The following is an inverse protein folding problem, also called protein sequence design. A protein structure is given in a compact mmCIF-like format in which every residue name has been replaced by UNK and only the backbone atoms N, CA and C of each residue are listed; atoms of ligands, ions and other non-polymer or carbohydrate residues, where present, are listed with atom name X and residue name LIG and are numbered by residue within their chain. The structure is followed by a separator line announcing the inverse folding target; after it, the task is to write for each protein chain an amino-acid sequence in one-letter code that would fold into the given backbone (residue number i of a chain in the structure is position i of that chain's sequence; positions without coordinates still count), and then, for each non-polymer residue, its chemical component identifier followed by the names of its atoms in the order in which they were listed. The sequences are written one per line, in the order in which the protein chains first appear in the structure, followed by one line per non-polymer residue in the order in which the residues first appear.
data_IF_861920625996
#
_entry.id   IF_861920625996
#
_cell.length_a   1.000
_cell.length_b   1.000
_cell.length_c   1.000
_cell.angle_alpha   90.00
_cell.angle_beta   90.00
_cell.angle_gamma   90.00
#
_symmetry.space_group_name_H-M   'P 1'
#
loop_
_entity.id
_entity.type
_entity.pdbx_description
1 polymer ?
#
# COMPACT_ATOMS: atom_id res chain seq x y z
N UNK A 1 -25.94 4.34 -3.89
CA UNK A 1 -25.10 4.89 -4.40
C UNK A 1 -23.93 4.09 -4.89
N UNK A 2 -24.25 3.74 -6.42
CA UNK A 2 -23.30 2.89 -6.81
C UNK A 2 -21.89 3.38 -7.60
N UNK A 3 -20.65 3.33 -7.31
CA UNK A 3 -19.74 3.51 -7.87
C UNK A 3 -19.94 3.51 -9.17
N UNK A 4 -19.48 4.82 -10.31
CA UNK A 4 -19.77 4.13 -11.42
C UNK A 4 -18.38 3.86 -11.67
N UNK A 5 -17.94 2.71 -12.51
CA UNK A 5 -16.66 1.66 -13.19
C UNK A 5 -17.31 2.71 -14.36
N UNK A 6 -16.19 3.35 -14.74
CA UNK A 6 -15.94 3.82 -16.16
C UNK A 6 -15.70 3.16 -17.06
N UNK A 7 -16.22 2.94 -18.27
CA UNK A 7 -16.04 2.08 -19.45
C UNK A 7 -15.17 1.91 -19.97
N UNK A 8 -13.76 0.38 -19.89
CA UNK A 8 -12.85 0.06 -20.12
C UNK A 8 -12.59 0.29 -21.94
N UNK A 9 -12.03 1.28 -22.23
CA UNK A 9 -11.10 1.91 -23.47
C UNK A 9 -10.40 0.17 -23.42
N UNK A 10 -10.62 -0.04 -24.81
CA UNK A 10 -9.13 -1.75 -24.56
C UNK A 10 -8.16 -0.56 -24.64
N UNK A 11 -7.31 -0.68 -23.61
CA UNK A 11 -6.24 -0.28 -23.25
C UNK A 11 -4.68 -1.18 -24.57
N UNK A 12 -4.52 -1.27 -25.20
CA UNK A 12 -3.07 -1.94 -25.80
C UNK A 12 -2.59 -2.63 -24.68
N UNK A 13 -2.54 -3.86 -24.85
CA UNK A 13 -2.08 -4.30 -23.46
C UNK A 13 -0.71 -4.90 -23.30
N UNK A 14 -0.42 -3.96 -22.57
CA UNK A 14 1.26 -3.97 -22.23
C UNK A 14 1.89 -5.36 -22.07
N UNK A 15 2.77 -5.26 -23.06
CA UNK A 15 3.63 -6.72 -22.48
C UNK A 15 4.79 -6.18 -22.40
N UNK A 16 5.15 -6.85 -20.80
CA UNK A 16 6.66 -6.48 -20.44
C UNK A 16 7.48 -7.45 -21.05
N UNK A 17 8.68 -6.85 -21.43
CA UNK A 17 9.50 -7.70 -22.42
C UNK A 17 11.07 -7.13 -21.91
N UNK A 18 10.99 -7.84 -20.51
CA UNK A 18 12.34 -7.42 -20.09
C UNK A 18 13.78 -7.42 -20.35
N UNK A 19 14.73 -6.98 -20.16
CA UNK A 19 16.44 -7.15 -21.24
C UNK A 19 16.83 -8.50 -20.57
N UNK A 20 16.96 -9.36 -21.96
CA UNK A 20 17.33 -10.82 -21.14
C UNK A 20 19.05 -10.77 -21.29
N UNK A 21 19.76 -9.99 -20.91
CA UNK A 21 20.95 -9.64 -20.87
C UNK A 21 21.47 -8.68 -20.13
N UNK A 22 22.88 -8.18 -20.07
CA UNK A 22 23.35 -6.98 -19.05
C UNK A 22 23.54 -6.27 -20.28
N UNK A 23 24.20 -6.65 -21.77
CA UNK A 23 24.41 -5.91 -22.76
C UNK A 23 22.47 -5.13 -23.56
N UNK A 24 21.81 -5.67 -23.14
CA UNK A 24 20.27 -5.64 -23.60
C UNK A 24 20.24 -4.32 -22.21
N UNK A 25 20.30 -4.43 -21.15
CA UNK A 25 19.87 -4.05 -19.89
C UNK A 25 20.65 -1.89 -20.03
N UNK A 26 21.94 -2.76 -20.25
CA UNK A 26 22.63 -1.11 -20.65
C UNK A 26 22.25 -0.52 -21.62
N UNK A 27 21.16 -0.71 -22.94
CA UNK A 27 21.16 -0.06 -23.82
C UNK A 27 19.83 0.25 -23.77
N UNK A 28 18.90 -0.26 -23.28
CA UNK A 28 17.63 -0.03 -22.83
C UNK A 28 16.99 -0.40 -21.52
N UNK A 29 17.44 0.39 -20.66
CA UNK A 29 17.29 0.25 -18.95
C UNK A 29 16.06 -0.02 -18.74
N UNK A 30 15.88 -0.33 -17.52
CA UNK A 30 14.14 -0.59 -16.93
C UNK A 30 14.26 1.05 -16.53
N UNK A 31 13.63 2.23 -16.25
CA UNK A 31 13.34 3.06 -15.77
C UNK A 31 12.94 3.27 -14.42
N UNK A 32 13.75 2.54 -13.79
CA UNK A 32 13.83 2.28 -11.99
C UNK A 32 15.02 1.79 -11.30
N UNK A 33 15.29 2.87 -10.52
CA UNK A 33 16.13 3.06 -9.59
C UNK A 33 16.52 2.31 -8.00
N UNK A 34 17.24 1.11 -8.07
CA UNK A 34 17.49 0.37 -6.67
C UNK A 34 18.21 0.68 -5.79
N UNK A 35 17.30 1.76 -4.57
CA UNK A 35 18.37 2.57 -3.76
C UNK A 35 18.63 1.82 -2.75
N UNK A 36 18.60 0.49 -2.93
CA UNK A 36 19.38 -0.32 -1.36
C UNK A 36 17.81 -0.14 0.05
N UNK A 37 18.72 -0.96 1.11
CA UNK A 37 18.29 -0.49 2.07
C UNK A 37 18.26 0.69 2.48
N UNK A 38 17.04 1.83 3.03
CA UNK A 38 17.14 3.47 3.27
C UNK A 38 16.46 3.03 4.56
N UNK A 39 17.29 4.30 5.55
CA UNK A 39 15.88 4.60 6.91
C UNK A 39 15.05 5.05 6.07
N UNK A 40 13.45 5.08 6.68
CA UNK A 40 12.43 5.72 6.25
C UNK A 40 12.69 6.68 6.83
N UNK A 41 13.00 7.66 7.28
CA UNK A 41 13.43 9.46 7.30
C UNK A 41 14.31 9.72 6.22
N UNK A 42 15.44 8.99 5.45
CA UNK A 42 15.70 9.29 4.43
C UNK A 42 14.42 9.62 3.27
N UNK A 43 13.12 9.14 3.40
CA UNK A 43 12.24 9.07 2.47
C UNK A 43 11.26 9.93 2.70
N UNK A 44 11.44 11.03 3.69
CA UNK A 44 10.64 11.61 3.67
C UNK A 44 10.72 13.04 2.37
N UNK A 45 12.14 13.30 2.52
CA UNK A 45 12.34 14.19 1.46
C UNK A 45 12.41 13.82 -0.18
N UNK A 46 12.04 12.37 -0.19
CA UNK A 46 11.92 11.66 -1.73
C UNK A 46 10.48 12.21 -1.90
N UNK A 47 9.96 12.77 -2.71
CA UNK A 47 8.33 13.15 -3.34
C UNK A 47 8.14 11.60 -3.89
N UNK A 48 7.53 10.58 -3.51
CA UNK A 48 6.87 9.83 -3.60
C UNK A 48 5.44 9.94 -2.82
N UNK A 49 4.44 9.73 -3.54
CA UNK A 49 2.76 9.57 -3.60
C UNK A 49 2.19 8.19 -3.32
N UNK A 50 2.77 7.27 -3.91
CA UNK A 50 2.60 5.90 -3.62
C UNK A 50 3.01 5.03 -3.70
N UNK A 51 2.80 4.14 -2.52
CA UNK A 51 3.67 3.12 -1.83
C UNK A 51 3.23 1.72 -2.14
N UNK A 52 3.71 0.78 -3.09
CA UNK A 52 3.57 -0.04 -3.28
C UNK A 52 4.17 -1.50 -2.62
N UNK A 53 3.31 -2.46 -1.67
CA UNK A 53 3.72 -3.41 -0.97
C UNK A 53 2.88 -5.04 -2.00
N UNK A 54 3.80 -5.59 -2.27
CA UNK A 54 3.15 -6.87 -3.20
C UNK A 54 3.35 -7.99 -1.95
N UNK A 55 3.82 -7.93 -0.46
CA UNK A 55 3.96 -9.05 -0.07
C UNK A 55 2.43 -9.24 0.85
N UNK A 56 2.29 -10.84 0.52
CA UNK A 56 1.24 -11.53 1.27
C UNK A 56 1.47 -12.59 2.28
N UNK A 57 2.61 -12.36 2.77
CA UNK A 57 3.63 -13.42 3.42
C UNK A 57 3.87 -12.93 5.05
N UNK A 58 3.61 -11.45 5.16
CA UNK A 58 3.72 -10.69 6.45
C UNK A 58 2.18 -10.08 6.64
N UNK A 59 1.94 -10.19 7.87
CA UNK A 59 1.03 -9.38 8.86
C UNK A 59 1.45 -7.73 9.30
N UNK A 60 0.08 -7.04 8.80
CA UNK A 60 0.18 -5.94 9.38
C UNK A 60 1.86 -5.18 8.99
N UNK A 61 2.33 -4.90 8.22
CA UNK A 61 3.02 -4.61 7.35
C UNK A 61 3.71 -3.02 7.89
N UNK A 62 4.65 -2.84 9.15
CA UNK A 62 4.76 -1.81 8.81
C UNK A 62 5.04 -0.28 8.36
N UNK A 63 6.03 -0.84 7.56
CA UNK A 63 6.21 0.32 6.19
C UNK A 63 4.98 0.56 5.60
N UNK A 64 3.82 -0.44 5.44
CA UNK A 64 2.51 0.22 4.69
C UNK A 64 1.48 1.14 5.45
N UNK A 65 1.64 0.73 6.94
CA UNK A 65 0.90 1.87 8.43
C UNK A 65 1.82 3.07 8.04
N UNK A 66 2.85 3.05 8.03
CA UNK A 66 3.69 4.42 7.69
C UNK A 66 3.16 5.43 6.59
N UNK A 67 3.49 4.34 5.51
CA UNK A 67 2.91 4.91 4.10
C UNK A 67 1.46 5.68 4.14
N UNK A 68 0.66 4.93 4.93
CA UNK A 68 -1.14 5.20 5.02
C UNK A 68 -1.21 6.82 6.37
N UNK A 69 0.19 6.68 7.31
CA UNK A 69 0.54 7.80 8.53
C UNK A 69 1.05 8.81 7.49
N UNK A 70 1.97 8.70 6.54
CA UNK A 70 2.10 9.88 6.11
C UNK A 70 1.15 10.29 5.02
N UNK A 71 0.01 9.83 4.66
CA UNK A 71 -1.39 10.69 4.17
C UNK A 71 -1.08 10.05 2.36
N UNK A 72 -0.02 8.55 2.32
CA UNK A 72 0.01 8.44 0.97
C UNK A 72 -0.68 7.44 0.47
N UNK A 73 -1.00 6.91 -1.23
CA UNK A 73 -1.64 6.46 -1.50
C UNK A 73 -0.82 4.56 -1.18
N UNK A 74 -1.46 3.73 -0.55
CA UNK A 74 -0.72 2.22 0.05
C UNK A 74 -1.40 1.14 -1.11
N UNK A 75 -1.15 0.75 -2.15
CA UNK A 75 -1.36 -0.33 -2.83
C UNK A 75 -0.80 -1.33 -2.63
N UNK A 76 -1.97 -2.47 -1.97
CA UNK A 76 -1.55 -3.87 -1.60
C UNK A 76 -2.15 -4.94 -2.14
N UNK A 77 -1.95 -5.88 -1.61
CA UNK A 77 -2.79 -7.37 -1.95
C UNK A 77 -4.05 -7.18 -1.06
N UNK A 78 -5.13 -7.74 -1.55
CA UNK A 78 -6.65 -7.98 -0.60
C UNK A 78 -5.93 -9.49 -0.18
N UNK A 79 -5.87 -9.40 1.30
CA UNK A 79 -5.20 -10.49 1.99
C UNK A 79 -5.95 -10.41 3.28
N UNK A 80 -6.16 -11.40 4.26
CA UNK A 80 -6.56 -11.13 5.77
C UNK A 80 -5.53 -10.34 6.46
N UNK A 81 -4.31 -10.31 6.18
CA UNK A 81 -3.29 -10.05 6.70
C UNK A 81 -3.16 -8.08 6.85
N UNK A 82 -3.88 -8.09 6.19
CA UNK A 82 -3.98 -6.35 5.46
C UNK A 82 -5.51 -5.60 5.76
N UNK A 83 -6.56 -6.55 6.33
CA UNK A 83 -7.75 -5.92 6.37
C UNK A 83 -7.57 -5.12 7.18
N UNK A 84 -6.65 -4.63 8.55
CA UNK A 84 -6.88 -3.35 8.91
C UNK A 84 -6.83 -2.52 8.22
N UNK A 85 -6.14 -2.26 6.83
CA UNK A 85 -6.10 -1.27 6.23
C UNK A 85 -6.80 -0.52 5.36
N UNK A 86 -8.06 -2.18 5.32
CA UNK A 86 -9.09 -1.81 4.39
C UNK A 86 -9.78 0.15 4.89
N UNK A 87 -10.16 -0.08 6.21
CA UNK A 87 -10.94 1.46 6.18
C UNK A 87 -10.07 2.59 6.18
N UNK A 88 -9.29 2.28 6.00
CA UNK A 88 -8.43 3.72 4.85
C UNK A 88 -8.75 3.84 3.75
N UNK A 89 -9.25 5.37 3.71
CA UNK A 89 -9.29 5.90 1.88
C UNK A 89 -8.32 5.51 1.27
N UNK A 90 -7.29 5.72 1.44
CA UNK A 90 -6.02 5.90 0.81
C UNK A 90 -5.34 4.25 0.77
N UNK A 91 -5.92 3.51 1.14
CA UNK A 91 -5.41 2.01 1.00
C UNK A 91 -6.28 1.45 -0.14
N UNK A 92 -5.11 1.21 -1.23
CA UNK A 92 -5.93 0.67 -2.22
C UNK A 92 -5.91 -0.69 -2.84
N UNK A 93 -7.02 -1.98 -2.50
CA UNK A 93 -6.62 -2.98 -2.59
C UNK A 93 -6.96 -4.14 -3.51
N UNK A 94 -6.33 -4.87 -4.31
CA UNK A 94 -6.59 -5.59 -5.50
C UNK A 94 -6.20 -7.04 -4.96
N UNK A 95 -7.05 -7.42 -5.92
CA UNK A 95 -6.56 -9.50 -5.92
C UNK A 95 -5.76 -9.56 -7.07
N UNK A 96 -5.66 -8.67 -8.05
CA UNK A 96 -5.38 -9.24 -9.60
C UNK A 96 -3.36 -8.71 -9.96
N UNK A 97 -2.81 -9.27 -10.53
CA UNK A 97 -1.66 -8.12 -10.76
C UNK A 97 -2.31 -7.39 -11.70
N UNK A 98 -3.25 -7.13 -12.40
CA UNK A 98 -4.03 -6.20 -13.47
C UNK A 98 -4.51 -4.94 -12.68
N UNK A 99 -4.96 -5.68 -11.69
CA UNK A 99 -5.66 -4.59 -10.67
C UNK A 99 -5.03 -3.33 -10.12
N UNK A 100 -3.58 -4.41 -10.01
CA UNK A 100 -2.30 -3.58 -8.97
C UNK A 100 -1.91 -2.69 -10.02
N UNK A 101 -2.03 -2.74 -11.67
CA UNK A 101 -1.76 -2.04 -12.35
C UNK A 101 -2.49 -0.67 -12.91
N UNK A 102 -3.96 -1.07 -12.37
CA UNK A 102 -4.85 0.05 -12.82
C UNK A 102 -4.57 0.81 -11.82
N UNK A 103 -4.98 0.24 -10.19
CA UNK A 103 -4.22 1.02 -8.91
C UNK A 103 -3.37 1.98 -9.42
N UNK A 104 -2.11 1.41 -9.77
CA UNK A 104 -1.21 2.26 -9.89
C UNK A 104 -1.26 3.37 -10.79
N UNK A 105 -1.73 2.97 -11.85
CA UNK A 105 -2.01 4.28 -12.89
C UNK A 105 -3.08 5.06 -12.53
N UNK A 106 -4.39 5.15 -12.06
CA UNK A 106 -5.26 5.79 -10.86
C UNK A 106 -4.65 6.27 -10.07
N UNK A 107 -3.83 5.91 -8.97
CA UNK A 107 -2.95 6.58 -8.10
C UNK A 107 -1.76 7.80 -8.85
N UNK A 108 -1.09 7.08 -9.81
CA UNK A 108 -0.44 7.98 -10.30
C UNK A 108 -1.12 9.39 -10.56
N UNK A 109 -2.28 9.39 -11.05
CA UNK A 109 -2.97 10.79 -11.62
C UNK A 109 -3.85 11.18 -10.75
N UNK A 110 -3.66 10.61 -9.42
CA UNK A 110 -4.88 11.43 -8.45
C UNK A 110 -3.78 11.76 -7.32
N UNK A 111 -4.33 12.37 -6.49
CA UNK A 111 -4.06 12.89 -5.05
C UNK A 111 -4.39 12.43 -3.80
N UNK A 112 -3.46 12.07 -2.65
CA UNK A 112 -4.13 11.07 -1.81
C UNK A 112 -4.80 12.26 -0.92
N UNK A 113 -5.81 11.55 0.21
CA UNK A 113 -6.82 12.06 0.51
C UNK A 113 -6.21 12.24 2.08
N UNK A 114 -5.98 13.86 2.54
CA UNK A 114 -5.38 14.29 3.60
C UNK A 114 -6.27 13.11 4.36
N UNK A 115 -5.45 12.66 5.69
CA UNK A 115 -6.04 12.20 6.62
C UNK A 115 -6.66 12.79 7.78
N UNK A 116 -8.08 12.54 7.97
CA UNK A 116 -9.00 12.79 9.27
C UNK A 116 -8.17 12.39 10.23
N UNK A 117 -8.53 13.25 11.71
CA UNK A 117 -7.83 13.54 12.67
C UNK A 117 -7.84 11.63 13.66
N UNK A 118 -9.36 11.38 12.76
CA UNK A 118 -10.04 10.10 13.68
C UNK A 118 -8.84 8.82 12.78
N UNK A 119 -8.56 8.84 11.53
CA UNK A 119 -7.73 8.10 10.68
C UNK A 119 -6.24 8.44 11.04
N UNK A 120 -5.53 9.68 11.75
CA UNK A 120 -4.49 9.65 12.17
C UNK A 120 -4.07 9.39 13.63
N UNK A 121 -5.51 9.37 14.35
CA UNK A 121 -5.30 8.53 15.95
C UNK A 121 -5.11 7.31 15.77
N UNK A 122 -5.88 6.20 14.33
CA UNK A 122 -5.48 5.05 14.70
C UNK A 122 -3.63 4.45 14.35
N UNK A 123 -3.51 5.48 13.73
CA UNK A 123 -1.49 5.02 13.43
C UNK A 123 -0.75 5.73 14.94
N UNK A 124 -1.16 6.42 15.85
CA UNK A 124 -0.79 6.54 17.15
C UNK A 124 -0.22 5.29 18.04
N UNK A 125 0.57 5.72 18.83
CA UNK A 125 1.15 5.12 19.46
C UNK A 125 0.28 4.41 20.87
N UNK A 126 -0.65 5.36 21.23
CA UNK A 126 -1.85 5.24 21.83
C UNK A 126 -2.69 4.41 21.46
N UNK A 127 -3.34 4.16 20.12
CA UNK A 127 -4.07 3.62 19.79
C UNK A 127 -3.81 2.40 19.29
N UNK A 128 -2.97 2.57 19.23
CA UNK A 128 -2.23 1.11 19.18
C UNK A 128 -2.44 -0.07 20.57
N UNK A 129 -1.87 0.92 21.72
CA UNK A 129 -2.02 0.42 22.95
C UNK A 129 -3.46 -0.16 23.61
N UNK A 130 -4.28 1.32 23.18
CA UNK A 130 -5.78 0.71 23.85
C UNK A 130 -6.16 -0.67 23.01
N UNK A 131 -5.61 -0.99 21.84
CA UNK A 131 -5.76 -2.26 21.27
C UNK A 131 -5.78 -3.13 21.74
N UNK A 132 -4.01 -2.97 21.57
CA UNK A 132 -3.57 -3.73 22.75
C UNK A 132 -4.11 -4.56 23.78
N UNK A 133 -4.43 -3.38 25.07
CA UNK A 133 -4.92 -3.55 26.49
C UNK A 133 -6.54 -4.75 25.91
N UNK A 134 -7.23 -3.80 25.13
CA UNK A 134 -8.59 -4.37 24.77
C UNK A 134 -8.26 -6.21 24.44
N UNK A 135 -6.86 -6.21 23.50
CA UNK A 135 -6.72 -7.67 23.44
C UNK A 135 -6.12 -8.95 24.15
N UNK A 136 -6.00 -8.09 24.93
CA UNK A 136 -5.17 -8.78 26.46
C UNK A 136 -6.72 -9.14 27.83
N UNK A 137 -7.72 -8.59 27.57
CA UNK A 137 -9.13 -8.48 28.11
C UNK A 137 -9.58 -10.13 28.26
N UNK A 138 -8.99 -11.17 28.81
CA UNK A 138 -9.44 -12.56 29.09
C UNK A 138 -10.78 -12.12 30.13
N UNK A 139 -11.95 -12.27 29.42
CA UNK A 139 -12.84 -12.72 30.59
C UNK A 139 -12.79 -13.12 31.48
N UNK A 140 -13.81 -12.90 32.63
CA UNK A 140 -13.38 -14.09 33.75
C UNK A 140 -14.34 -15.45 32.92
N UNK A 141 -15.11 -16.03 32.24
CA UNK A 141 -15.55 -16.93 31.48
C UNK A 141 -14.62 -17.92 30.42
N UNK A 142 -13.45 -17.09 30.09
CA UNK A 142 -12.58 -17.64 29.16
C UNK A 142 -11.40 -18.05 29.83
N UNK A 143 -11.70 -17.85 31.43
CA UNK A 143 -10.38 -18.85 31.94
C UNK A 143 -10.81 -20.22 32.24
N UNK A 144 -10.32 -21.05 31.46
CA UNK A 144 -10.02 -22.86 31.43
C UNK A 144 -8.63 -22.53 31.53
#
# INVERSE_FOLDING_TARGET
IVPLRPPAAAAARFVFDPPRSRHEWRRNPIPARFLGVRDHAALRDVNHRVFLNVSVTEVLCTTTAEALAMGKFAVIPRHPSNDFFSRFENCLMYDTPEECADLLLWASRNEPKPLTAEMAREFTWEAATERLVRACGVTRGERR
#
